data_IF_758728998098
#
_entry.id   IF_758728998098
#
_cell.length_a   1.000
_cell.length_b   1.000
_cell.length_c   1.000
_cell.angle_alpha   90.00
_cell.angle_beta   90.00
_cell.angle_gamma   90.00
#
_symmetry.space_group_name_H-M   'P 1'
#
loop_
_entity.id
_entity.type
_entity.pdbx_description
1 polymer ?
#
# COMPACT_ATOMS: atom_id res chain seq x y z
N UNK A 1 -14.03 5.71 27.23
CA UNK A 1 -14.24 4.49 26.67
C UNK A 1 -12.39 3.92 26.15
N UNK A 2 -12.48 2.70 26.65
CA UNK A 2 -10.96 2.15 26.51
C UNK A 2 -10.21 2.63 25.01
N UNK A 3 -11.64 2.16 23.86
CA UNK A 3 -10.97 2.18 22.94
C UNK A 3 -11.10 3.43 22.18
N UNK A 4 -11.20 4.55 22.86
CA UNK A 4 -11.27 5.66 22.17
C UNK A 4 -9.26 5.83 22.59
N UNK A 5 -8.86 5.54 23.39
CA UNK A 5 -7.86 5.83 23.90
C UNK A 5 -6.91 5.58 22.71
N UNK A 6 -6.93 3.68 22.70
CA UNK A 6 -6.08 3.19 21.52
C UNK A 6 -6.32 3.69 20.05
N UNK A 7 -7.42 4.23 19.60
CA UNK A 7 -8.06 5.15 18.52
C UNK A 7 -6.95 5.98 18.36
N UNK A 8 -7.14 7.38 19.44
CA UNK A 8 -5.84 8.12 19.78
C UNK A 8 -4.97 8.19 19.41
N UNK A 9 -4.07 7.27 19.96
CA UNK A 9 -2.76 6.57 19.92
C UNK A 9 -2.37 6.14 18.06
N UNK A 10 -3.49 5.41 17.75
CA UNK A 10 -3.06 5.08 16.44
C UNK A 10 -3.19 6.07 15.24
N UNK A 11 -4.07 7.05 15.90
CA UNK A 11 -4.09 8.45 14.83
C UNK A 11 -2.78 9.32 15.30
N UNK A 12 -2.62 9.24 16.17
CA UNK A 12 -1.12 10.32 16.36
C UNK A 12 0.21 9.49 16.17
N UNK A 13 -0.03 7.98 15.94
CA UNK A 13 1.23 7.12 15.17
C UNK A 13 1.35 7.37 13.76
N UNK A 14 0.02 7.27 13.30
CA UNK A 14 -0.12 7.51 11.85
C UNK A 14 0.00 9.08 11.39
N UNK A 15 0.06 9.67 11.79
CA UNK A 15 0.08 11.34 11.43
C UNK A 15 1.58 11.53 11.82
N UNK A 16 2.53 10.76 12.91
CA UNK A 16 3.92 10.65 12.96
C UNK A 16 4.47 10.38 11.77
N UNK A 17 4.21 9.15 11.23
CA UNK A 17 4.55 8.41 9.87
C UNK A 17 4.59 9.07 8.85
N UNK A 18 3.22 9.78 8.90
CA UNK A 18 2.96 10.36 7.21
C UNK A 18 4.05 11.79 7.26
N UNK A 19 4.64 12.06 8.46
CA UNK A 19 5.64 13.24 8.76
C UNK A 19 6.82 12.60 8.31
N UNK A 20 7.41 11.79 9.05
CA UNK A 20 8.32 11.12 8.64
C UNK A 20 8.25 10.49 7.20
N UNK A 21 7.32 10.31 6.32
CA UNK A 21 7.53 9.63 5.14
C UNK A 21 7.58 10.92 4.38
N UNK A 22 7.29 11.93 4.94
CA UNK A 22 7.26 13.37 4.07
C UNK A 22 8.74 14.13 4.14
N UNK A 23 9.40 13.67 5.12
CA UNK A 23 10.65 14.34 5.72
C UNK A 23 12.03 12.85 4.97
N UNK A 24 11.57 11.94 4.97
CA UNK A 24 12.93 11.38 4.23
C UNK A 24 12.69 11.42 2.45
N UNK A 25 13.11 12.00 2.57
CA UNK A 25 13.66 12.69 0.47
C UNK A 25 13.83 10.89 0.14
N UNK A 26 13.62 11.42 -1.28
CA UNK A 26 14.38 10.41 -2.46
C UNK A 26 16.28 10.45 -1.81
N UNK A 27 17.26 9.50 -2.94
CA UNK A 27 18.52 9.78 -2.92
C UNK A 27 18.72 11.03 -3.47
N UNK A 28 19.07 11.99 -2.59
CA UNK A 28 19.32 13.35 -3.07
C UNK A 28 20.21 13.29 -4.12
N UNK A 29 21.17 12.58 -3.72
CA UNK A 29 22.92 12.71 -4.41
C UNK A 29 22.61 11.91 -5.56
N UNK A 30 21.85 10.82 -6.33
CA UNK A 30 21.54 10.48 -6.93
C UNK A 30 20.46 10.59 -7.83
N UNK A 31 19.71 11.17 -7.82
CA UNK A 31 18.71 12.04 -8.79
C UNK A 31 18.15 13.26 -8.17
N UNK A 32 19.07 14.09 -7.86
CA UNK A 32 18.28 15.82 -7.36
C UNK A 32 17.23 16.22 -8.01
N UNK A 33 16.83 15.82 -9.28
CA UNK A 33 15.91 16.44 -9.89
C UNK A 33 14.20 15.62 -9.25
N UNK A 34 14.67 14.38 -9.30
CA UNK A 34 13.33 13.76 -8.34
C UNK A 34 12.94 14.47 -7.34
N UNK A 35 14.20 14.60 -6.32
CA UNK A 35 13.62 15.29 -4.92
C UNK A 35 13.00 16.51 -5.03
N UNK A 36 13.58 17.34 -6.15
CA UNK A 36 13.05 19.07 -6.32
C UNK A 36 11.88 18.88 -6.62
N UNK A 37 11.37 17.58 -7.51
CA UNK A 37 9.86 17.56 -8.07
C UNK A 37 9.00 16.58 -6.92
N UNK A 38 9.30 16.23 -6.18
CA UNK A 38 8.82 15.64 -4.84
C UNK A 38 8.41 16.99 -4.12
N UNK A 39 9.27 17.68 -3.55
CA UNK A 39 9.33 18.60 -2.63
C UNK A 39 8.09 19.54 -3.03
N UNK A 40 8.27 20.05 -4.54
CA UNK A 40 7.52 20.86 -4.93
C UNK A 40 6.18 20.22 -4.90
N UNK A 41 5.65 19.22 -5.08
CA UNK A 41 4.58 18.18 -4.79
C UNK A 41 4.08 18.78 -3.63
N UNK A 42 4.85 18.03 -2.62
CA UNK A 42 4.10 18.40 -0.98
C UNK A 42 4.17 19.40 -0.83
N UNK A 43 4.69 20.53 -1.35
CA UNK A 43 4.49 21.94 -1.02
C UNK A 43 3.49 22.29 -1.55
N UNK A 44 2.81 22.43 -2.55
CA UNK A 44 2.14 22.61 -3.43
C UNK A 44 0.57 21.99 -2.85
N UNK A 45 0.73 20.96 -1.96
CA UNK A 45 -0.79 19.97 -1.88
C UNK A 45 -0.58 21.08 -0.01
N UNK A 46 0.43 21.14 0.58
CA UNK A 46 0.63 21.49 1.83
C UNK A 46 -0.01 23.37 1.76
N UNK A 47 0.14 24.03 0.50
CA UNK A 47 -0.71 25.45 0.57
C UNK A 47 -2.07 25.25 -0.20
N UNK A 48 -2.50 24.32 -0.63
CA UNK A 48 -4.13 24.12 -1.19
C UNK A 48 -4.83 23.28 -0.23
N UNK A 49 -4.32 23.03 0.76
CA UNK A 49 -5.08 22.07 1.56
C UNK A 49 -5.23 22.02 3.17
N UNK A 50 -4.02 23.06 3.59
CA UNK A 50 -3.51 23.14 4.66
C UNK A 50 -3.19 22.12 5.64
N UNK A 51 -3.93 22.17 6.54
CA UNK A 51 -3.94 21.29 7.79
C UNK A 51 -4.36 19.74 7.66
N UNK A 52 -4.90 19.65 6.09
CA UNK A 52 -5.58 18.36 5.71
C UNK A 52 -4.58 17.88 5.05
N UNK A 53 -3.20 18.57 4.67
CA UNK A 53 -2.45 17.67 4.00
C UNK A 53 -1.79 16.76 4.65
N UNK A 54 -1.85 17.24 5.88
CA UNK A 54 -0.65 16.05 6.73
C UNK A 54 -1.65 14.64 6.46
N UNK A 55 -2.12 14.40 5.58
CA UNK A 55 -3.05 12.99 5.64
C UNK A 55 -2.67 12.59 4.19
N UNK A 56 -1.44 13.39 3.88
CA UNK A 56 -1.83 12.92 2.01
C UNK A 56 0.07 12.25 2.08
N UNK A 57 0.00 10.94 1.71
CA UNK A 57 1.01 10.20 1.53
C UNK A 57 1.63 10.62 0.22
N UNK A 58 2.68 10.74 0.19
CA UNK A 58 3.18 11.15 -1.51
C UNK A 58 3.96 9.98 -2.13
N UNK A 59 3.52 8.86 -2.39
CA UNK A 59 4.05 7.79 -2.90
C UNK A 59 5.00 7.77 -4.33
N UNK A 60 6.43 7.44 -4.31
CA UNK A 60 7.49 7.82 -5.35
C UNK A 60 6.90 7.25 -6.41
N UNK A 61 6.44 5.95 -6.40
CA UNK A 61 5.67 4.93 -7.59
C UNK A 61 4.94 4.45 -6.99
N UNK A 62 4.38 3.10 -7.92
CA UNK A 62 3.82 2.39 -7.64
C UNK A 62 3.64 1.47 -8.62
N UNK A 63 3.47 0.27 -8.62
CA UNK A 63 3.54 -0.96 -9.26
C UNK A 63 2.61 -2.06 -9.25
N UNK A 64 1.80 -2.22 -10.46
CA UNK A 64 0.71 -3.04 -10.82
C UNK A 64 1.26 -4.09 -11.11
N UNK A 65 0.65 -5.36 -10.41
CA UNK A 65 1.19 -7.12 -10.54
C UNK A 65 -0.01 -7.53 -10.94
N UNK A 66 -1.15 -6.87 -11.62
CA UNK A 66 -2.24 -7.09 -12.35
C UNK A 66 -2.57 -5.93 -13.70
N UNK A 67 -2.95 -6.29 -14.60
CA UNK A 67 -3.97 -5.75 -15.87
C UNK A 67 -5.32 -6.06 -15.65
N UNK A 68 -5.39 -4.68 -15.12
CA UNK A 68 -6.80 -4.03 -14.56
C UNK A 68 -7.09 -4.63 -13.70
N UNK A 69 -8.44 -4.79 -13.03
CA UNK A 69 -9.13 -4.78 -11.57
C UNK A 69 -10.59 -5.80 -11.95
N UNK A 70 -10.83 -6.39 -10.72
CA UNK A 70 -11.52 -7.87 -11.07
C UNK A 70 -12.92 -7.07 -10.35
N UNK A 71 -13.09 -5.94 -9.16
CA UNK A 71 -13.84 -5.58 -8.31
C UNK A 71 -15.00 -4.55 -9.08
N UNK A 72 -14.71 -3.75 -10.15
CA UNK A 72 -15.29 -2.97 -10.56
C UNK A 72 -16.32 -2.07 -10.00
N UNK A 73 -15.60 -1.24 -9.22
CA UNK A 73 -15.92 -0.41 -8.17
C UNK A 73 -16.84 0.85 -9.01
N UNK A 74 -17.97 0.99 -8.61
CA UNK A 74 -18.82 2.57 -9.56
C UNK A 74 -18.15 3.98 -9.39
N UNK A 75 -17.39 3.79 -7.89
CA UNK A 75 -16.61 4.83 -7.60
C UNK A 75 -15.40 5.01 -7.81
N UNK A 76 -15.03 4.13 -8.30
CA UNK A 76 -12.96 4.11 -9.07
C UNK A 76 -13.26 5.41 -9.48
N UNK A 77 -12.21 6.02 -8.60
CA UNK A 77 -11.44 7.21 -9.09
C UNK A 77 -10.15 7.27 -9.78
N UNK A 78 -9.98 6.00 -10.49
CA UNK A 78 -8.76 5.95 -11.46
C UNK A 78 -9.51 5.22 -12.74
N UNK A 79 -10.81 4.92 -12.97
CA UNK A 79 -11.50 3.99 -14.01
C UNK A 79 -10.88 2.94 -14.31
N UNK A 80 -10.74 2.25 -13.54
CA UNK A 80 -9.45 0.31 -13.80
C UNK A 80 -10.62 -0.16 -14.90
N UNK A 81 -9.62 -0.49 -16.05
CA UNK A 81 -10.29 -1.63 -16.62
C UNK A 81 -10.60 -2.73 -16.21
N UNK A 82 -11.43 -3.42 -17.36
CA UNK A 82 -11.42 -4.87 -16.37
C UNK A 82 -10.64 -5.79 -16.29
N UNK A 83 -10.10 -6.62 -15.22
CA UNK A 83 -8.99 -7.40 -15.01
C UNK A 83 -8.84 -8.50 -16.55
N UNK A 84 -7.77 -8.36 -16.69
CA UNK A 84 -7.51 -9.40 -17.91
C UNK A 84 -5.88 -10.21 -17.27
N UNK A 85 -5.46 -10.28 -16.60
CA UNK A 85 -4.35 -11.39 -16.15
C UNK A 85 -3.85 -10.55 -14.62
N UNK A 86 -2.42 -11.15 -14.52
CA UNK A 86 -1.51 -10.66 -13.56
C UNK A 86 -0.40 -11.18 -14.00
N UNK A 87 1.06 -10.59 -13.38
CA UNK A 87 2.07 -10.78 -13.47
C UNK A 87 2.41 -12.18 -12.48
N UNK A 88 2.73 -13.31 -13.21
CA UNK A 88 2.91 -14.60 -12.72
C UNK A 88 4.09 -14.77 -11.79
N UNK A 89 4.35 -15.10 -10.85
CA UNK A 89 5.47 -15.97 -10.21
C UNK A 89 6.50 -16.66 -10.48
N UNK A 90 6.78 -16.74 -11.80
CA UNK A 90 7.56 -17.43 -12.42
C UNK A 90 9.19 -17.03 -11.66
N UNK A 91 10.45 -18.06 -11.58
CA UNK A 91 11.58 -17.89 -11.54
C UNK A 91 12.05 -16.33 -12.56
N UNK A 92 11.88 -16.81 -13.60
CA UNK A 92 12.27 -15.33 -14.19
C UNK A 92 11.94 -14.21 -14.22
N UNK A 93 10.07 -14.07 -13.72
CA UNK A 93 9.41 -12.65 -13.17
C UNK A 93 10.19 -12.30 -11.99
N UNK A 94 10.32 -13.29 -11.11
CA UNK A 94 10.86 -12.91 -9.92
C UNK A 94 12.05 -11.98 -9.95
N UNK A 95 12.65 -12.60 -10.70
CA UNK A 95 14.57 -11.96 -11.16
C UNK A 95 14.43 -10.52 -11.37
N UNK A 96 13.43 -10.66 -12.26
CA UNK A 96 12.80 -9.42 -13.00
C UNK A 96 12.00 -8.42 -11.86
N UNK A 97 11.51 -8.48 -11.09
CA UNK A 97 11.12 -7.52 -10.06
C UNK A 97 11.67 -7.65 -8.93
N UNK A 98 12.93 -8.60 -8.40
CA UNK A 98 13.72 -8.46 -7.70
C UNK A 98 14.84 -7.15 -8.52
N UNK A 99 15.38 -7.19 -9.91
CA UNK A 99 15.75 -6.24 -10.29
C UNK A 99 15.19 -4.58 -10.22
N UNK A 100 13.88 -4.92 -10.58
CA UNK A 100 13.19 -3.47 -10.59
C UNK A 100 12.97 -2.88 -9.37
N UNK A 101 13.08 -3.52 -8.34
CA UNK A 101 12.60 -2.78 -7.11
C UNK A 101 14.10 -2.10 -6.70
N UNK A 102 15.31 -3.31 -6.96
CA UNK A 102 16.28 -2.94 -6.46
C UNK A 102 16.89 -1.20 -7.07
N UNK A 103 16.51 -1.44 -8.49
CA UNK A 103 17.43 -0.77 -9.37
C UNK A 103 15.95 1.09 -8.95
N UNK A 104 14.89 0.55 -8.81
CA UNK A 104 13.92 1.96 -8.00
C UNK A 104 14.75 2.34 -6.54
N UNK A 105 14.39 1.38 -5.86
CA UNK A 105 15.25 1.56 -4.64
C UNK A 105 17.01 2.55 -4.57
N UNK A 106 17.36 1.94 -5.69
CA UNK A 106 19.01 3.20 -5.56
C UNK A 106 18.90 4.19 -6.62
N UNK A 107 17.46 4.60 -7.11
CA UNK A 107 17.22 5.62 -7.56
C UNK A 107 16.14 6.49 -6.12
N UNK A 108 15.55 5.93 -5.87
CA UNK A 108 14.56 6.88 -4.98
C UNK A 108 14.45 6.94 -3.69
N UNK A 109 15.73 5.70 -3.25
CA UNK A 109 16.22 5.79 -1.94
C UNK A 109 14.49 5.38 -0.52
N UNK A 110 14.82 5.84 0.41
CA UNK A 110 13.63 5.58 1.83
C UNK A 110 12.13 6.43 0.84
N UNK A 111 12.29 7.01 0.17
CA UNK A 111 11.00 7.30 -0.32
C UNK A 111 9.94 6.54 -0.67
N UNK A 112 10.57 5.09 -1.26
CA UNK A 112 10.27 4.15 -1.51
C UNK A 112 9.05 3.41 -0.38
N UNK A 113 9.63 3.59 1.07
CA UNK A 113 8.75 3.05 2.20
C UNK A 113 7.66 3.69 2.36
N UNK A 114 6.94 4.61 1.47
CA UNK A 114 5.84 4.70 1.09
C UNK A 114 4.92 4.56 -0.32
N UNK A 115 5.34 3.59 -1.07
CA UNK A 115 5.17 3.17 -2.23
C UNK A 115 4.14 2.09 -2.19
N UNK A 116 3.14 1.81 -3.30
CA UNK A 116 2.42 0.71 -3.43
C UNK A 116 2.34 -0.38 -4.35
N UNK A 117 1.84 -1.80 -3.77
CA UNK A 117 2.04 -3.00 -5.06
C UNK A 117 0.85 -3.04 -5.80
N UNK A 118 0.19 -1.87 -5.87
CA UNK A 118 -1.43 -2.07 -6.63
C UNK A 118 -1.32 -0.13 -7.09
N UNK A 119 -2.19 -0.16 -8.42
CA UNK A 119 -3.09 1.22 -8.56
C UNK A 119 -4.10 0.96 -9.25
N UNK A 120 -4.42 0.47 -10.44
CA UNK A 120 -5.50 0.10 -11.36
C UNK A 120 -5.94 -0.60 -10.90
N UNK A 121 -5.68 -1.63 -9.59
CA UNK A 121 -6.12 -2.92 -9.69
C UNK A 121 -6.67 -3.14 -8.05
N UNK A 122 -7.15 -4.40 -7.82
CA UNK A 122 -6.71 -5.01 -6.90
C UNK A 122 -5.85 -5.57 -6.36
N UNK A 123 -4.67 -5.48 -5.20
CA UNK A 123 -3.69 -6.32 -5.06
C UNK A 123 -3.92 -7.98 -4.79
N UNK A 124 -4.80 -8.23 -4.58
CA UNK A 124 -5.48 -10.11 -4.05
C UNK A 124 -5.98 -9.71 -5.92
N UNK A 125 -5.82 -9.34 -6.68
CA UNK A 125 -6.50 -9.75 -8.40
C UNK A 125 -4.80 -10.93 -9.20
N UNK A 126 -3.76 -10.43 -7.81
CA UNK A 126 -2.48 -11.63 -8.23
C UNK A 126 -2.99 -12.66 -6.41
N UNK A 127 -2.68 -13.55 -7.06
CA UNK A 127 -2.48 -14.87 -6.45
C UNK A 127 -1.39 -14.93 -5.69
N UNK A 128 -0.03 -14.37 -6.16
CA UNK A 128 0.75 -14.35 -5.73
C UNK A 128 1.61 -13.14 -4.84
N UNK A 129 0.33 -12.30 -4.83
CA UNK A 129 0.68 -10.83 -3.98
C UNK A 129 1.95 -10.90 -3.09
N UNK A 130 1.48 -11.90 -2.10
CA UNK A 130 2.01 -12.14 -0.88
C UNK A 130 4.03 -12.08 -1.09
N UNK A 131 4.12 -12.82 -2.43
CA UNK A 131 5.21 -13.16 -2.55
C UNK A 131 6.11 -11.90 -2.96
N UNK A 132 5.35 -11.38 -3.89
CA UNK A 132 5.96 -9.81 -3.91
C UNK A 132 5.87 -8.68 -3.32
N UNK A 133 4.83 -9.11 -2.22
CA UNK A 133 5.17 -8.39 -1.53
C UNK A 133 6.46 -8.92 -0.35
N UNK A 134 6.76 -9.89 0.10
CA UNK A 134 8.13 -10.25 0.81
C UNK A 134 8.89 -9.68 0.29
N UNK A 135 9.33 -10.26 -0.93
CA UNK A 135 10.51 -9.53 -1.69
C UNK A 135 10.66 -8.02 -1.78
N UNK A 136 9.46 -7.11 -2.05
CA UNK A 136 9.79 -6.02 -2.22
C UNK A 136 10.28 -5.51 -0.61
N UNK A 137 9.48 -6.48 0.70
CA UNK A 137 10.07 -5.65 1.64
C UNK A 137 11.64 -5.79 1.92
N UNK A 138 11.80 -7.57 1.64
CA UNK A 138 13.39 -7.14 1.83
C UNK A 138 14.08 -6.59 1.04
N UNK A 139 13.77 -5.99 0.36
CA UNK A 139 14.55 -5.10 -0.38
C UNK A 139 14.95 -3.82 0.52
N UNK A 140 13.44 -3.41 0.61
CA UNK A 140 13.14 -1.65 0.72
C UNK A 140 12.79 -1.76 2.44
N UNK A 141 12.76 -2.78 2.85
CA UNK A 141 12.87 -2.62 4.38
C UNK A 141 11.43 -2.17 5.36
N UNK A 142 10.67 -1.88 4.52
CA UNK A 142 9.02 -1.07 4.28
C UNK A 142 7.94 -2.32 4.16
N UNK A 143 7.23 -2.51 5.04
CA UNK A 143 6.25 -3.14 4.04
C UNK A 143 5.02 -2.06 3.67
N UNK A 144 4.87 -2.29 1.93
CA UNK A 144 3.69 -0.75 1.26
C UNK A 144 2.21 -1.60 2.13
N UNK A 145 1.20 -0.45 2.16
CA UNK A 145 -0.04 -0.66 2.36
C UNK A 145 -0.51 -1.33 1.42
N UNK A 146 -1.84 -2.40 2.04
CA UNK A 146 -2.54 -3.00 1.09
C UNK A 146 -3.89 -2.63 1.10
N UNK A 147 -4.75 -2.46 0.12
CA UNK A 147 -6.49 -2.10 0.26
C UNK A 147 -6.83 -2.77 -0.82
N UNK A 148 -8.05 -3.86 -0.29
CA UNK A 148 -8.79 -4.63 -1.09
C UNK A 148 -9.92 -4.59 -0.87
N UNK A 149 -10.82 -4.92 -2.04
CA UNK A 149 -12.22 -4.94 -2.19
C UNK A 149 -12.66 -6.22 -1.83
N UNK A 150 -11.58 -7.13 -2.36
CA UNK A 150 -11.74 -8.81 -2.66
C UNK A 150 -11.63 -9.64 -1.32
N UNK A 151 -11.01 -9.22 -0.52
CA UNK A 151 -10.51 -9.85 0.83
C UNK A 151 -11.28 -11.40 1.06
N UNK A 152 -12.19 -11.57 0.52
CA UNK A 152 -13.80 -12.76 0.58
C UNK A 152 -13.38 -13.77 -0.27
N UNK A 153 -12.62 -13.41 -1.30
CA UNK A 153 -12.76 -14.31 -2.74
C UNK A 153 -11.63 -15.33 -2.46
N UNK A 154 -10.51 -14.76 -2.01
CA UNK A 154 -9.34 -15.70 -1.27
C UNK A 154 -8.77 -15.55 0.38
N UNK A 155 -9.75 -16.14 0.99
CA UNK A 155 -9.49 -15.67 2.29
C UNK A 155 -7.99 -16.44 2.96
N UNK A 156 -7.59 -17.15 2.53
CA UNK A 156 -6.60 -17.87 3.28
C UNK A 156 -5.45 -16.85 2.77
N UNK A 157 -5.39 -16.64 1.48
CA UNK A 157 -4.55 -15.36 0.88
C UNK A 157 -4.38 -13.96 1.76
N UNK A 158 -5.39 -13.37 1.89
CA UNK A 158 -6.08 -12.67 2.72
C UNK A 158 -5.37 -12.39 4.03
N UNK A 159 -5.77 -13.45 4.82
CA UNK A 159 -4.78 -13.96 6.23
C UNK A 159 -3.84 -14.41 6.09
N UNK A 160 -2.75 -14.68 5.09
CA UNK A 160 -1.86 -14.94 5.12
C UNK A 160 -0.78 -13.80 5.32
N UNK A 161 -1.33 -12.61 3.90
CA UNK A 161 -0.85 -11.22 3.65
C UNK A 161 -1.54 -10.13 5.55
N UNK A 162 -2.41 -10.83 5.97
CA UNK A 162 -2.63 -9.59 7.40
C UNK A 162 -1.31 -9.73 8.62
N UNK A 163 -0.93 -11.89 8.12
CA UNK A 163 0.19 -12.76 9.16
C UNK A 163 1.24 -11.51 8.86
N UNK A 164 1.74 -11.44 7.70
CA UNK A 164 3.27 -10.60 7.15
C UNK A 164 3.14 -9.41 7.72
N UNK A 165 1.85 -9.00 8.08
CA UNK A 165 1.76 -7.56 8.66
C UNK A 165 1.89 -7.41 10.06
N UNK A 166 1.55 -8.17 10.85
CA UNK A 166 1.60 -8.73 12.31
C UNK A 166 2.39 -8.13 13.21
N UNK A 167 3.86 -8.57 12.74
CA UNK A 167 4.68 -8.50 12.78
C UNK A 167 6.09 -7.14 13.00
N UNK A 168 4.90 -6.19 12.21
CA UNK A 168 5.87 -5.36 11.48
C UNK A 168 4.51 -3.65 11.90
N UNK A 169 3.84 -3.18 12.33
CA UNK A 169 3.33 -1.87 12.52
C UNK A 169 3.25 -0.78 12.27
N UNK A 170 3.49 -0.27 10.78
CA UNK A 170 3.85 0.79 10.18
C UNK A 170 2.64 1.89 9.79
N UNK A 171 1.62 0.85 8.36
CA UNK A 171 0.50 1.54 8.20
C UNK A 171 -0.52 0.55 8.04
N UNK A 172 -2.04 0.60 8.48
CA UNK A 172 -2.66 -0.59 8.44
C UNK A 172 -3.00 -0.45 6.85
N UNK A 173 -3.76 -1.97 6.68
CA UNK A 173 -4.14 -2.53 5.81
C UNK A 173 -5.74 -1.99 5.58
N UNK A 174 -6.59 -2.29 5.04
CA UNK A 174 -7.75 -1.77 4.48
C UNK A 174 -8.41 -2.10 3.74
N UNK A 175 -9.88 -2.94 4.05
CA UNK A 175 -11.13 -3.36 3.80
C UNK A 175 -11.81 -2.60 2.83
N UNK A 176 -11.56 -2.30 1.58
CA UNK A 176 -13.06 -1.20 0.51
C UNK A 176 -14.27 -2.05 1.12
N UNK A 177 -14.64 -2.02 1.55
CA UNK A 177 -16.34 -2.57 2.19
C UNK A 177 -17.35 -1.79 1.20
N UNK A 178 -18.20 -2.24 0.24
CA UNK A 178 -18.65 -1.90 -0.65
C UNK A 178 -20.37 -2.01 -0.32
N UNK A 179 -20.44 -2.71 0.63
CA UNK A 179 -22.01 -3.11 1.40
C UNK A 179 -22.15 -3.39 2.67
N UNK A 180 -22.89 -3.36 3.63
CA UNK A 180 -23.25 -3.72 4.90
C UNK A 180 -23.06 -5.46 4.95
N UNK A 181 -23.79 -6.22 4.04
CA UNK A 181 -23.50 -7.83 3.89
C UNK A 181 -21.86 -8.12 3.85
N UNK A 182 -21.07 -7.31 3.07
CA UNK A 182 -19.88 -7.12 2.99
C UNK A 182 -19.12 -7.16 4.06
N UNK A 183 -19.76 -5.85 4.81
CA UNK A 183 -19.09 -6.11 6.69
C UNK A 183 -19.48 -7.34 7.06
N UNK A 184 -20.28 -7.62 7.39
CA UNK A 184 -20.91 -8.67 8.22
C UNK A 184 -19.89 -9.91 7.59
N UNK A 185 -19.29 -10.36 6.92
CA UNK A 185 -19.04 -11.24 6.05
C UNK A 185 -17.37 -11.61 6.05
N UNK A 186 -17.02 -10.01 6.40
CA UNK A 186 -15.59 -9.46 6.95
C UNK A 186 -15.16 -9.92 8.36
N UNK A 187 -16.05 -9.64 9.07
CA UNK A 187 -16.49 -9.62 10.62
C UNK A 187 -17.06 -11.84 10.97
N UNK A 188 -17.21 -12.14 9.92
CA UNK A 188 -17.48 -13.71 10.14
C UNK A 188 -16.67 -14.71 9.89
N UNK A 189 -15.25 -13.78 8.94
CA UNK A 189 -14.02 -14.64 8.64
C UNK A 189 -13.00 -14.69 9.45
N UNK A 190 -12.65 -13.02 9.65
CA UNK A 190 -11.42 -12.75 10.46
C UNK A 190 -11.52 -12.29 11.89
N UNK A 191 -10.98 -12.63 12.25
CA UNK A 191 -11.18 -12.56 13.88
C UNK A 191 -10.60 -10.87 14.54
N UNK A 192 -10.45 -11.01 15.64
CA UNK A 192 -10.70 -9.28 15.94
C UNK A 192 -8.96 -9.25 15.88
N UNK A 193 -8.13 -10.12 16.50
CA UNK A 193 -6.50 -9.87 16.03
C UNK A 193 -6.00 -9.10 14.51
N UNK A 194 -6.45 -10.66 13.49
CA UNK A 194 -6.52 -10.18 12.15
C UNK A 194 -7.20 -8.87 11.65
N UNK A 195 -8.45 -8.51 12.30
CA UNK A 195 -9.05 -6.99 11.84
C UNK A 195 -8.04 -5.77 12.84
N UNK A 196 -7.17 -5.81 13.42
CA UNK A 196 -6.80 -4.91 14.60
C UNK A 196 -5.17 -4.88 14.10
N UNK A 197 -4.65 -5.36 12.37
CA UNK A 197 -3.47 -5.70 11.81
C UNK A 197 -3.36 -4.61 10.69
#
# INVERSE_FOLDING_TARGET
WPLVGLWLDYIDAAKAYRKYSIEIGSNYDIWPEFDKWRRRNINRVSIEMGAKSVGIIHPPIAFELSDGCSVGCWFCGISAEKFKGHFELTPENLREWKAIVNEAYSLLGSSMESSFLYWATDPLDNPDYLEFLETYTSIVDAIPQTTTAIALKNVDLTKSVLKFWEDKKTVPNRFSVLTTSILEKIHSNFNDEELLG
#
